data_IF_459297554822
#
_entry.id   IF_459297554822
#
_cell.length_a   1.000
_cell.length_b   1.000
_cell.length_c   1.000
_cell.angle_alpha   90.00
_cell.angle_beta   90.00
_cell.angle_gamma   90.00
#
_symmetry.space_group_name_H-M   'P 1'
#
loop_
_entity.id
_entity.type
_entity.pdbx_description
1 polymer ?
#
# COMPACT_ATOMS: atom_id res chain seq x y z
N UNK A 1 -3.62 1.61 -23.44
CA UNK A 1 -4.00 0.40 -23.33
C UNK A 1 -2.73 0.29 -21.74
N UNK A 2 -3.43 0.03 -21.09
CA UNK A 2 -2.80 -0.64 -19.28
C UNK A 2 -3.04 0.32 -18.18
N UNK A 3 -4.23 0.55 -17.64
CA UNK A 3 -4.67 1.04 -16.54
C UNK A 3 -4.85 0.30 -15.85
N UNK A 4 -4.44 0.88 -14.07
CA UNK A 4 -4.88 0.47 -13.11
C UNK A 4 -3.85 -1.33 -12.51
N UNK A 5 -2.79 -0.39 -11.46
CA UNK A 5 -2.11 -1.34 -11.19
C UNK A 5 -1.28 -0.78 -9.54
N UNK A 6 -2.50 -0.28 -9.21
CA UNK A 6 -2.21 0.64 -7.82
C UNK A 6 -3.48 0.10 -6.60
N UNK A 7 -3.50 -1.12 -6.71
CA UNK A 7 -3.75 -1.95 -5.39
C UNK A 7 -2.81 -2.80 -4.73
N UNK A 8 -1.77 -2.65 -4.82
CA UNK A 8 -0.79 -3.82 -4.43
C UNK A 8 0.26 -3.56 -3.59
N UNK A 9 0.13 -2.66 -2.40
CA UNK A 9 1.19 -2.19 -1.84
C UNK A 9 0.80 -3.11 -0.19
N UNK A 10 0.15 -3.54 -0.43
CA UNK A 10 -0.66 -4.45 0.96
C UNK A 10 -0.74 -5.54 1.28
N UNK A 11 0.18 -6.90 0.41
CA UNK A 11 -0.04 -7.93 0.31
C UNK A 11 1.29 -8.58 0.60
N UNK A 12 2.18 -8.23 1.61
CA UNK A 12 3.42 -9.22 1.84
C UNK A 12 3.43 -9.04 3.32
N UNK A 13 2.69 -9.45 4.15
CA UNK A 13 3.31 -11.02 4.60
C UNK A 13 2.19 -11.75 5.49
N UNK A 14 1.96 -13.09 4.67
CA UNK A 14 1.07 -13.96 5.24
C UNK A 14 1.11 -14.90 4.59
N UNK A 15 2.17 -16.30 4.63
CA UNK A 15 2.44 -17.26 4.42
C UNK A 15 2.60 -17.79 5.59
N UNK A 16 1.79 -18.88 6.06
CA UNK A 16 2.16 -20.17 6.31
C UNK A 16 0.86 -20.84 7.31
N UNK A 17 -0.48 -21.21 6.08
CA UNK A 17 -1.21 -22.32 6.33
C UNK A 17 -1.82 -23.06 4.99
N UNK A 18 -2.02 -23.88 4.65
CA UNK A 18 -2.65 -24.41 3.69
C UNK A 18 -4.60 -24.94 4.63
N UNK A 19 -5.05 -23.97 3.72
CA UNK A 19 -6.88 -23.79 4.10
C UNK A 19 -6.98 -23.74 2.63
N UNK A 20 -7.46 -25.37 2.16
CA UNK A 20 -7.96 -25.71 0.93
C UNK A 20 -9.15 -24.44 0.82
N UNK A 21 -9.33 -23.37 0.31
CA UNK A 21 -9.87 -22.51 0.01
C UNK A 21 -10.87 -22.95 -1.12
N UNK A 22 -11.29 -23.79 -1.18
CA UNK A 22 -12.40 -23.81 -2.36
C UNK A 22 -12.81 -22.61 -3.01
N UNK A 23 -12.29 -21.78 -3.85
CA UNK A 23 -12.18 -20.18 -4.71
C UNK A 23 -14.16 -19.98 -4.92
N UNK A 24 -15.04 -20.58 -3.79
CA UNK A 24 -16.37 -19.74 -4.57
C UNK A 24 -16.04 -18.25 -4.75
N UNK A 25 -16.22 -18.32 -6.21
CA UNK A 25 -16.47 -16.88 -6.35
C UNK A 25 -17.20 -15.93 -5.91
N UNK A 26 -17.00 -14.95 -4.63
CA UNK A 26 -18.13 -14.24 -4.31
C UNK A 26 -19.02 -13.29 -5.33
N UNK A 27 -20.10 -13.68 -4.75
CA UNK A 27 -21.30 -13.04 -5.71
C UNK A 27 -21.33 -11.69 -5.30
N UNK A 28 -21.14 -10.84 -6.57
CA UNK A 28 -21.20 -9.03 -6.07
C UNK A 28 -22.82 -8.58 -4.94
N UNK A 29 -23.66 -9.63 -4.84
CA UNK A 29 -24.89 -9.38 -4.09
C UNK A 29 -24.05 -9.81 -2.68
N UNK A 30 -23.36 -10.25 -2.20
CA UNK A 30 -23.03 -10.49 -0.58
C UNK A 30 -22.53 -9.39 -0.06
N UNK A 31 -21.57 -8.49 -1.28
CA UNK A 31 -20.60 -7.59 -0.54
C UNK A 31 -21.66 -6.42 0.38
N UNK A 32 -20.74 -5.91 1.40
CA UNK A 32 -22.09 -4.58 2.21
C UNK A 32 -22.89 -3.53 1.14
N UNK A 33 -23.88 -2.38 1.28
CA UNK A 33 -24.26 -1.60 0.41
C UNK A 33 -22.71 -0.81 0.75
N UNK A 34 -21.89 -0.16 1.70
CA UNK A 34 -20.66 0.43 1.70
C UNK A 34 -19.70 0.23 0.72
N UNK A 35 -19.39 -1.14 0.87
CA UNK A 35 -18.47 -1.76 -0.39
C UNK A 35 -18.95 -2.07 -2.07
N UNK A 36 -20.35 -2.00 -1.74
CA UNK A 36 -20.71 -2.05 -2.96
C UNK A 36 -20.80 -0.54 -3.84
N UNK A 37 -20.91 0.81 -2.90
CA UNK A 37 -20.75 1.77 -3.50
C UNK A 37 -19.27 2.74 -3.39
N UNK A 38 -18.25 1.79 -2.78
CA UNK A 38 -16.99 2.32 -2.66
C UNK A 38 -16.17 1.41 -4.02
N UNK A 39 -17.18 -0.26 -4.03
CA UNK A 39 -16.47 -1.10 -5.80
C UNK A 39 -17.11 -0.79 -6.67
N UNK A 40 -18.56 0.11 -7.01
CA UNK A 40 -19.40 -0.01 -7.82
C UNK A 40 -18.71 -0.06 -9.56
N UNK A 41 -17.16 1.24 -9.71
CA UNK A 41 -16.71 0.95 -10.97
C UNK A 41 -16.01 -0.29 -11.50
N UNK A 42 -16.28 -1.34 -9.96
CA UNK A 42 -16.03 -2.80 -11.05
C UNK A 42 -17.06 -3.63 -10.93
N UNK A 43 -18.28 -3.02 -10.61
CA UNK A 43 -19.35 -4.10 -10.39
C UNK A 43 -19.58 -5.26 -11.69
N UNK A 44 -19.36 -4.51 -12.94
CA UNK A 44 -19.98 -4.91 -14.53
C UNK A 44 -18.78 -6.21 -14.61
N UNK A 45 -17.67 -6.11 -14.15
CA UNK A 45 -16.46 -6.96 -14.17
C UNK A 45 -16.30 -7.70 -12.90
N UNK A 46 -17.09 -7.82 -11.94
CA UNK A 46 -16.78 -8.75 -10.64
C UNK A 46 -16.93 -9.85 -11.00
N UNK A 47 -17.90 -10.44 -11.81
CA UNK A 47 -17.82 -11.50 -12.17
C UNK A 47 -16.93 -12.66 -13.19
N UNK A 48 -16.17 -11.72 -13.35
CA UNK A 48 -14.86 -11.96 -14.49
C UNK A 48 -13.56 -11.84 -13.65
N UNK A 49 -13.51 -11.11 -12.63
CA UNK A 49 -12.58 -11.02 -11.65
C UNK A 49 -12.06 -12.61 -10.87
N UNK A 50 -10.87 -13.13 -10.45
CA UNK A 50 -10.36 -13.96 -9.84
C UNK A 50 -11.14 -13.73 -8.31
N UNK A 51 -11.16 -14.92 -7.59
CA UNK A 51 -11.62 -15.12 -6.13
C UNK A 51 -10.24 -14.56 -5.52
N UNK A 52 -9.06 -14.70 -5.72
CA UNK A 52 -8.06 -13.72 -5.05
C UNK A 52 -8.35 -11.97 -5.75
N UNK A 53 -8.50 -11.93 -6.75
CA UNK A 53 -8.82 -10.48 -7.01
C UNK A 53 -9.99 -9.68 -6.21
N UNK A 54 -11.02 -10.44 -6.15
CA UNK A 54 -12.28 -9.83 -5.65
C UNK A 54 -12.17 -9.96 -4.07
N UNK A 55 -11.03 -11.52 -3.46
CA UNK A 55 -10.92 -10.95 -2.09
C UNK A 55 -10.19 -9.72 -1.86
N UNK A 56 -8.78 -9.69 -2.30
CA UNK A 56 -8.55 -8.44 -2.73
C UNK A 56 -8.98 -6.73 -2.44
N UNK A 57 -10.39 -6.87 -3.08
CA UNK A 57 -10.41 -5.87 -3.07
C UNK A 57 -11.45 -5.58 -2.16
N UNK A 58 -12.24 -6.36 -1.60
CA UNK A 58 -12.97 -6.60 -0.78
C UNK A 58 -12.25 -6.07 0.60
N UNK A 59 -10.67 -6.58 0.81
CA UNK A 59 -10.32 -6.37 2.06
C UNK A 59 -9.43 -4.68 1.93
N UNK A 60 -9.65 -4.43 0.66
CA UNK A 60 -9.25 -3.05 0.14
C UNK A 60 -10.40 -2.05 0.75
N UNK A 61 -11.49 -2.73 0.50
CA UNK A 61 -13.25 -1.30 0.72
C UNK A 61 -12.96 -1.51 2.58
N UNK A 62 -12.67 -2.44 3.04
CA UNK A 62 -13.17 -2.65 4.52
C UNK A 62 -11.94 -1.91 5.57
N UNK A 63 -10.94 -2.35 4.76
CA UNK A 63 -9.59 -1.08 4.97
C UNK A 63 -10.06 0.31 4.99
N UNK A 64 -10.86 0.79 3.94
CA UNK A 64 -10.59 1.96 3.60
C UNK A 64 -12.43 2.72 4.65
N UNK A 65 -13.06 1.46 4.26
CA UNK A 65 -14.23 1.98 5.34
C UNK A 65 -13.90 2.17 7.09
N UNK A 66 -12.97 1.59 7.27
CA UNK A 66 -12.49 1.49 9.00
C UNK A 66 -11.31 2.78 8.88
N UNK A 67 -11.42 3.62 8.19
CA UNK A 67 -10.29 4.72 8.04
C UNK A 67 -10.72 6.32 8.97
N UNK A 68 -10.63 6.57 9.60
CA UNK A 68 -11.18 7.83 9.81
C UNK A 68 -11.14 9.01 8.46
N UNK A 69 -11.95 10.11 8.86
CA UNK A 69 -11.98 11.13 7.64
C UNK A 69 -10.18 11.53 7.41
N UNK A 70 -9.61 11.76 8.21
CA UNK A 70 -8.15 12.63 7.92
C UNK A 70 -7.01 11.76 7.59
N UNK A 71 -7.55 9.61 8.35
CA UNK A 71 -6.53 8.80 7.40
C UNK A 71 -6.77 8.68 5.62
N UNK A 72 -8.20 8.99 5.59
CA UNK A 72 -8.88 8.81 4.06
C UNK A 72 -8.24 9.85 3.17
N UNK A 73 -8.48 11.09 4.19
CA UNK A 73 -7.88 12.41 3.27
C UNK A 73 -6.45 12.23 2.42
N UNK A 74 -5.33 11.93 3.81
CA UNK A 74 -3.78 10.86 3.54
C UNK A 74 -3.79 10.18 2.89
N UNK A 75 -5.00 9.00 2.83
CA UNK A 75 -4.61 8.00 1.46
C UNK A 75 -4.86 8.64 0.24
N UNK A 76 -5.94 9.45 -0.11
CA UNK A 76 -6.36 10.16 -1.36
C UNK A 76 -4.93 11.00 -1.73
N UNK A 77 -4.36 12.20 -0.61
CA UNK A 77 -3.40 12.73 -1.17
C UNK A 77 -2.13 11.63 -1.63
N UNK A 78 -1.83 10.57 -0.80
CA UNK A 78 -0.51 9.40 -1.51
C UNK A 78 -1.07 8.86 -2.39
N UNK A 79 -2.26 8.47 -2.98
CA UNK A 79 -2.97 7.75 -3.97
C UNK A 79 -2.43 8.90 -5.66
N UNK A 80 -3.07 10.50 -5.03
CA UNK A 80 -3.00 11.36 -6.18
C UNK A 80 -1.21 11.27 -6.52
N UNK A 81 -0.52 11.28 -5.73
CA UNK A 81 1.34 11.34 -5.61
C UNK A 81 1.85 9.93 -6.53
N UNK A 82 0.84 9.10 -6.06
CA UNK A 82 1.61 7.52 -7.02
C UNK A 82 1.24 8.16 -8.72
N UNK A 83 -0.45 8.65 -8.32
CA UNK A 83 -0.87 8.36 -10.22
C UNK A 83 0.10 9.11 -11.01
N UNK A 84 0.55 10.40 -10.23
CA UNK A 84 1.06 11.40 -11.21
C UNK A 84 3.29 10.41 -11.75
N UNK A 85 3.31 9.35 -10.35
CA UNK A 85 4.54 8.90 -10.92
C UNK A 85 4.74 8.48 -12.30
N UNK A 86 5.69 8.47 -13.25
CA UNK A 86 6.01 8.03 -14.32
C UNK A 86 5.97 6.06 -13.94
N UNK A 87 5.96 5.86 -14.97
CA UNK A 87 5.76 3.89 -15.05
C UNK A 87 7.23 3.88 -14.80
N UNK A 88 8.43 4.24 -14.57
CA UNK A 88 9.99 3.67 -14.41
C UNK A 88 9.86 3.86 -12.57
N UNK A 89 9.26 5.13 -12.06
CA UNK A 89 9.76 5.78 -10.90
C UNK A 89 8.52 4.49 -10.15
N UNK A 90 7.63 3.90 -11.05
CA UNK A 90 6.49 2.87 -10.31
C UNK A 90 7.17 1.79 -10.16
N UNK A 91 7.84 1.02 -11.13
CA UNK A 91 8.65 0.07 -11.12
C UNK A 91 10.07 0.38 -10.01
N UNK A 92 10.61 1.31 -10.20
CA UNK A 92 11.77 1.54 -8.72
C UNK A 92 11.08 1.31 -7.64
N UNK A 93 9.81 1.96 -7.29
CA UNK A 93 9.01 1.72 -5.88
C UNK A 93 8.37 0.65 -5.74
N UNK A 94 8.51 -0.59 -6.70
CA UNK A 94 7.74 -1.83 -6.60
C UNK A 94 9.01 -2.80 -6.47
N UNK A 95 10.20 -2.94 -6.78
CA UNK A 95 11.29 -3.12 -6.53
C UNK A 95 11.95 -2.82 -4.76
N UNK A 96 11.83 -1.60 -4.40
CA UNK A 96 12.25 -0.89 -3.22
C UNK A 96 11.18 -1.80 -2.59
N UNK A 97 10.22 -1.67 -2.43
CA UNK A 97 8.98 -2.63 -2.15
C UNK A 97 9.10 -4.58 -1.69
N UNK A 98 9.75 -4.76 -2.89
CA UNK A 98 10.02 -6.31 -2.69
C UNK A 98 11.14 -6.28 -1.70
N UNK A 99 11.81 -5.30 -2.34
CA UNK A 99 13.35 -5.66 -1.10
C UNK A 99 12.83 -5.40 0.20
N UNK A 100 12.40 -4.73 0.78
CA UNK A 100 11.91 -4.54 1.66
C UNK A 100 11.16 -5.81 2.94
N UNK A 101 10.09 -6.21 1.62
CA UNK A 101 9.51 -7.37 1.98
C UNK A 101 10.01 -8.40 2.00
N UNK A 102 11.24 -8.82 1.61
CA UNK A 102 12.30 -9.97 1.65
C UNK A 102 12.87 -9.96 3.16
N UNK A 103 13.29 -8.39 3.64
CA UNK A 103 14.13 -8.31 4.99
C UNK A 103 13.03 -9.18 6.14
N UNK A 104 13.89 -9.17 7.14
CA UNK A 104 13.72 -10.75 8.19
C UNK A 104 13.09 -9.36 9.07
N UNK A 105 12.14 -9.33 9.84
CA UNK A 105 11.09 -9.24 10.77
C UNK A 105 11.93 -8.11 11.38
N UNK A 106 12.95 -8.48 11.95
CA UNK A 106 13.63 -7.42 13.10
C UNK A 106 14.35 -6.21 11.90
N UNK A 107 14.74 -6.24 10.93
CA UNK A 107 15.18 -5.25 10.17
C UNK A 107 13.78 -4.32 9.73
N UNK A 108 13.32 -5.01 9.56
CA UNK A 108 11.76 -4.40 9.41
C UNK A 108 11.29 -3.10 10.54
N UNK A 109 11.58 -3.90 11.75
CA UNK A 109 10.99 -3.29 13.16
C UNK A 109 11.71 -2.04 13.10
N UNK A 110 13.16 -2.00 12.85
CA UNK A 110 14.34 -1.34 13.35
C UNK A 110 14.23 -0.14 12.24
N UNK A 111 13.56 -0.49 10.50
CA UNK A 111 13.47 0.22 10.12
C UNK A 111 12.71 1.20 10.01
N UNK A 112 11.02 0.61 10.52
CA UNK A 112 9.72 1.20 11.46
C UNK A 112 10.25 2.30 11.82
N UNK A 113 10.98 1.54 13.12
CA UNK A 113 11.43 2.66 14.20
C UNK A 113 12.22 4.25 14.14
N UNK A 114 13.00 3.70 13.13
CA UNK A 114 14.12 4.92 12.89
C UNK A 114 13.11 5.89 12.04
N UNK A 115 12.11 5.26 11.01
CA UNK A 115 11.43 6.54 10.37
C UNK A 115 10.24 7.37 11.46
N UNK A 116 9.92 6.16 12.22
CA UNK A 116 9.10 6.92 13.44
C UNK A 116 9.70 8.42 13.89
N UNK A 117 10.71 7.57 14.94
CA UNK A 117 11.84 8.63 15.34
C UNK A 117 11.98 9.70 14.34
N UNK A 118 12.29 9.78 13.29
CA UNK A 118 12.80 10.78 12.21
C UNK A 118 11.84 11.66 12.13
N UNK A 119 9.95 11.22 11.45
CA UNK A 119 9.03 11.78 11.99
C UNK A 119 8.98 12.66 12.92
N UNK A 120 9.42 12.03 14.26
CA UNK A 120 8.77 12.90 15.84
C UNK A 120 10.07 14.20 15.71
N UNK A 121 10.97 14.05 15.16
CA UNK A 121 11.84 14.99 15.07
C UNK A 121 11.77 16.42 14.63
N UNK A 122 11.83 17.82 16.03
CA UNK A 122 11.40 19.05 15.61
C UNK A 122 12.37 19.56 13.85
N UNK A 123 11.83 20.39 13.56
CA UNK A 123 12.30 20.63 12.26
C UNK A 123 13.75 20.95 11.78
N UNK A 124 14.18 21.79 12.92
CA UNK A 124 15.30 22.19 13.29
C UNK A 124 16.72 21.33 12.97
N UNK A 125 16.57 19.72 13.59
CA UNK A 125 17.14 18.87 14.12
C UNK A 125 17.03 17.93 12.84
N UNK A 126 15.83 18.14 11.85
CA UNK A 126 15.47 16.93 10.32
C UNK A 126 16.51 18.37 9.68
N UNK A 127 16.76 19.45 10.15
CA UNK A 127 17.83 20.66 8.78
C UNK A 127 19.29 20.05 9.37
N UNK A 128 19.11 20.17 10.49
CA UNK A 128 20.53 19.39 10.56
C UNK A 128 20.94 18.66 10.23
N UNK A 129 20.36 17.16 10.39
CA UNK A 129 20.29 16.00 10.22
C UNK A 129 20.37 16.10 8.62
N UNK A 130 19.57 16.74 7.68
CA UNK A 130 19.83 16.49 5.99
C UNK A 130 21.44 17.80 6.09
N UNK A 131 21.67 18.80 6.56
CA UNK A 131 22.94 19.07 5.91
C UNK A 131 24.28 17.95 6.44
N UNK A 132 24.32 17.66 7.35
CA UNK A 132 25.38 16.70 7.78
C UNK A 132 25.19 15.66 6.71
N UNK A 133 24.09 14.92 6.40
CA UNK A 133 24.11 14.03 5.43
C UNK A 133 24.60 14.13 3.96
N UNK A 134 24.08 15.55 3.94
CA UNK A 134 24.99 15.99 2.08
C UNK A 134 26.31 16.71 2.56
N UNK A 135 27.38 17.40 3.98
CA UNK A 135 28.48 17.57 3.65
C UNK A 135 29.44 16.03 3.65
N UNK A 136 28.64 14.75 4.41
CA UNK A 136 29.50 13.93 4.39
C UNK A 136 29.17 13.10 3.01
N UNK A 137 28.38 13.47 2.29
CA UNK A 137 28.27 12.85 0.61
C UNK A 137 29.21 13.74 -0.51
N UNK A 138 29.60 14.92 -0.45
CA UNK A 138 30.54 16.02 -0.69
C UNK A 138 31.81 15.98 -0.26
N UNK A 139 32.35 15.42 0.66
CA UNK A 139 33.80 14.66 0.57
C UNK A 139 34.28 13.91 0.05
N UNK A 140 35.32 13.49 -0.51
CA UNK A 140 35.76 12.26 -1.09
C UNK A 140 36.38 11.42 -0.46
#
# INVERSE_FOLDING_TARGET
MKLNTLILIAILVLLYQPVAISSEKMDWGRLSSEQQKLLQPFSDKWPSLSAERQAKLMKGADRWLGMSAEQQARAKKRFKKWQNLTPEQKDKLRERFRQFQSLPPEKKQKMRQRAQWLKNLPPERKKELRQRWRENQTMP
#
